data_IF_936059090747
#
_entry.id   IF_936059090747
#
_cell.length_a   1.000
_cell.length_b   1.000
_cell.length_c   1.000
_cell.angle_alpha   90.00
_cell.angle_beta   90.00
_cell.angle_gamma   90.00
#
_symmetry.space_group_name_H-M   'P 1'
#
loop_
_entity.id
_entity.type
_entity.pdbx_description
1 polymer ?
#
# COMPACT_ATOMS: atom_id res chain seq x y z
N UNK A 1 6.51 -21.54 11.91
CA UNK A 1 6.74 -20.29 12.33
C UNK A 1 5.31 -19.70 12.09
N UNK A 2 4.78 -19.34 13.05
CA UNK A 2 3.17 -18.37 12.55
C UNK A 2 3.76 -17.03 12.68
N UNK A 3 3.41 -16.07 11.75
CA UNK A 3 3.11 -14.51 11.56
C UNK A 3 1.85 -14.13 11.68
N UNK A 4 1.50 -13.23 12.57
CA UNK A 4 0.64 -12.49 12.80
C UNK A 4 0.75 -11.54 11.96
N UNK A 5 -0.16 -11.54 10.95
CA UNK A 5 -0.98 -10.09 9.72
C UNK A 5 -2.08 -9.21 10.45
N UNK A 6 -1.38 -7.62 10.23
CA UNK A 6 -3.06 -7.04 10.67
C UNK A 6 -3.09 -6.18 9.52
N UNK A 7 -4.09 -6.95 8.33
CA UNK A 7 -4.30 -6.34 7.21
C UNK A 7 -5.51 -5.07 7.61
N UNK A 8 -5.54 -3.94 6.78
CA UNK A 8 -6.33 -3.23 6.74
C UNK A 8 -7.71 -3.68 6.14
N UNK A 9 -9.16 -3.15 6.23
CA UNK A 9 -10.50 -4.02 5.79
C UNK A 9 -10.24 -4.02 4.14
N UNK A 10 -9.86 -3.08 3.16
CA UNK A 10 -9.92 -3.28 1.75
C UNK A 10 -9.17 -4.30 1.37
N UNK A 11 -7.88 -4.37 2.04
CA UNK A 11 -6.89 -5.36 1.58
C UNK A 11 -7.41 -6.59 1.79
N UNK A 12 -8.05 -7.13 3.14
CA UNK A 12 -8.62 -7.72 3.53
C UNK A 12 -9.69 -8.62 2.58
N UNK A 13 -10.33 -7.59 2.38
CA UNK A 13 -11.51 -8.08 1.81
C UNK A 13 -10.90 -8.20 -0.34
N UNK A 14 -10.10 -7.64 -0.36
CA UNK A 14 -9.67 -7.82 -1.84
C UNK A 14 -8.85 -9.30 -1.34
N UNK A 15 -8.27 -9.49 -0.94
CA UNK A 15 -7.66 -11.13 -1.15
C UNK A 15 -8.42 -12.03 -0.28
N UNK A 16 -9.92 -11.96 0.17
CA UNK A 16 -10.78 -12.86 0.17
C UNK A 16 -11.83 -12.98 -0.91
N UNK A 17 -11.64 -11.89 -2.16
CA UNK A 17 -12.67 -11.93 -3.25
C UNK A 17 -11.28 -12.04 -4.68
N UNK A 18 -10.02 -12.57 -4.23
CA UNK A 18 -9.10 -12.74 -4.93
C UNK A 18 -8.99 -11.58 -5.97
N UNK A 19 -8.74 -10.16 -5.61
CA UNK A 19 -8.85 -8.87 -6.22
C UNK A 19 -7.30 -9.00 -6.13
N UNK A 20 -6.53 -7.81 -7.10
CA UNK A 20 -5.19 -7.76 -7.30
C UNK A 20 -5.19 -6.97 -6.19
N UNK A 21 -4.15 -7.05 -5.36
CA UNK A 21 -3.27 -6.12 -4.29
C UNK A 21 -1.79 -5.60 -4.97
N UNK A 22 -1.30 -4.74 -4.69
CA UNK A 22 -0.39 -4.50 -4.59
C UNK A 22 0.26 -3.80 -3.62
N UNK A 23 1.54 -4.10 -2.87
CA UNK A 23 2.22 -4.14 -2.03
C UNK A 23 3.27 -2.81 -2.42
N UNK A 24 2.91 -2.30 -1.26
CA UNK A 24 3.85 -0.95 -1.75
C UNK A 24 4.77 -0.62 -0.13
N UNK A 25 5.88 0.07 -0.31
CA UNK A 25 7.01 0.02 0.43
C UNK A 25 7.02 1.48 1.48
N UNK A 26 7.34 1.02 2.57
CA UNK A 26 7.11 3.10 3.55
C UNK A 26 8.70 3.33 3.41
N UNK A 27 9.85 3.20 2.87
CA UNK A 27 10.68 3.58 2.82
C UNK A 27 10.80 4.87 2.37
N UNK A 28 9.84 4.41 1.03
CA UNK A 28 9.55 5.67 0.30
C UNK A 28 9.46 7.03 1.50
N UNK A 29 8.08 6.79 1.84
CA UNK A 29 7.80 7.87 2.68
C UNK A 29 8.34 8.42 4.09
N UNK A 30 10.01 7.39 4.61
CA UNK A 30 10.41 7.73 6.05
C UNK A 30 12.08 8.42 5.15
N UNK A 31 12.63 7.46 4.22
CA UNK A 31 14.04 7.56 3.98
C UNK A 31 13.68 8.11 2.82
N UNK A 32 13.12 7.74 1.36
CA UNK A 32 13.78 8.12 -0.18
C UNK A 32 13.34 9.39 -0.42
N UNK A 33 12.50 10.21 0.22
CA UNK A 33 12.24 11.38 -0.54
C UNK A 33 11.70 12.84 0.91
N UNK A 34 12.43 13.78 0.46
CA UNK A 34 12.19 15.25 1.80
C UNK A 34 10.77 15.42 1.76
N UNK A 35 10.30 15.52 2.67
CA UNK A 35 9.21 16.03 3.45
C UNK A 35 9.38 17.90 2.60
N UNK A 36 7.80 17.84 1.68
CA UNK A 36 6.38 17.05 1.44
C UNK A 36 6.27 15.90 -0.02
N UNK A 37 7.20 15.85 -0.46
CA UNK A 37 7.59 15.55 -1.70
C UNK A 37 7.31 13.52 -1.07
N UNK A 38 8.13 12.98 -0.15
CA UNK A 38 7.52 11.48 0.76
C UNK A 38 5.81 11.58 0.52
N UNK A 39 5.25 12.21 1.44
CA UNK A 39 4.10 11.97 1.32
C UNK A 39 3.07 11.96 0.03
N UNK A 40 3.33 13.30 -1.01
CA UNK A 40 2.67 13.37 -2.02
C UNK A 40 2.93 11.92 -2.98
N UNK A 41 4.48 11.75 -2.78
CA UNK A 41 4.75 10.53 -4.13
C UNK A 41 3.47 9.29 -3.44
N UNK A 42 3.65 8.76 -1.99
CA UNK A 42 3.16 7.84 -1.42
C UNK A 42 1.79 7.81 -1.45
N UNK A 43 1.06 8.88 -1.46
CA UNK A 43 -0.42 9.01 -2.12
C UNK A 43 -0.62 9.14 -3.43
N UNK A 44 0.69 9.56 -4.16
CA UNK A 44 0.44 9.41 -5.75
C UNK A 44 0.89 7.50 -6.10
N UNK A 45 1.33 7.08 -5.54
CA UNK A 45 1.31 5.60 -5.17
C UNK A 45 0.00 5.00 -5.27
N UNK A 46 -0.43 5.04 -4.05
CA UNK A 46 -1.61 4.48 -4.17
C UNK A 46 -2.69 4.89 -5.39
N UNK A 47 -2.49 6.13 -5.53
CA UNK A 47 -3.33 6.69 -6.30
C UNK A 47 -4.06 5.83 -7.57
N UNK A 48 -2.02 5.53 -8.09
CA UNK A 48 -2.07 5.13 -9.25
C UNK A 48 -2.42 3.81 -9.18
N UNK A 49 -1.76 2.67 -7.97
CA UNK A 49 -2.46 1.55 -8.11
C UNK A 49 -4.35 1.56 -8.07
N UNK A 50 -4.87 2.05 -7.43
CA UNK A 50 -6.39 2.30 -7.49
C UNK A 50 -6.71 2.54 -8.87
N UNK A 51 -6.09 3.35 -9.50
CA UNK A 51 -6.22 3.85 -10.84
C UNK A 51 -5.87 2.44 -11.58
N UNK A 52 -5.19 1.63 -11.75
CA UNK A 52 -4.98 0.39 -12.02
C UNK A 52 -5.74 -0.57 -12.06
N UNK A 53 -6.93 -0.63 -11.21
CA UNK A 53 -8.21 -1.74 -10.64
C UNK A 53 -7.56 -2.66 -10.20
N UNK A 54 -6.53 -2.01 -9.51
CA UNK A 54 -6.01 -2.90 -7.55
C UNK A 54 -6.24 -2.31 -6.73
N UNK A 55 -5.90 -2.60 -5.15
CA UNK A 55 -5.82 -2.52 -4.14
C UNK A 55 -4.45 -1.80 -3.63
N UNK A 56 -4.08 -0.70 -2.79
CA UNK A 56 -2.23 -0.64 -2.97
C UNK A 56 -2.40 -1.34 -1.40
N UNK A 57 -1.53 -1.37 -0.43
CA UNK A 57 -1.29 -2.00 0.16
C UNK A 57 0.30 -1.66 0.83
N UNK A 58 0.41 -0.39 1.76
CA UNK A 58 1.56 0.10 2.05
C UNK A 58 1.43 -0.96 3.50
N UNK A 59 3.15 -1.34 3.78
CA UNK A 59 3.44 -2.11 4.65
C UNK A 59 4.49 -1.15 5.68
N UNK A 60 4.05 -1.40 6.97
CA UNK A 60 5.02 -0.48 7.29
C UNK A 60 5.02 -1.16 8.61
#
# INVERSE_FOLDING_TARGET
MSFTFHYHSDVAAALENRMPVVALESTVITHGLPYPDNVATAAGMETAVRAGGAVPATIA
#
